data_IF_000885354376
#
_entry.id   IF_000885354376
#
_cell.length_a   1.000
_cell.length_b   1.000
_cell.length_c   1.000
_cell.angle_alpha   90.00
_cell.angle_beta   90.00
_cell.angle_gamma   90.00
#
_symmetry.space_group_name_H-M   'P 1'
#
loop_
_entity.id
_entity.type
_entity.pdbx_description
1 polymer ?
2 non-polymer ?
3 water ?
#
# COMPACT_ATOMS: atom_id res chain seq x y z
N UNK A 36 -14.40 0.04 27.52
CA UNK A 36 -13.00 -0.22 27.18
C UNK A 36 -12.67 0.20 25.76
N UNK A 37 -11.48 0.77 25.59
CA UNK A 37 -11.16 1.49 24.37
C UNK A 37 -9.96 0.94 23.59
N UNK A 38 -10.17 0.74 22.30
CA UNK A 38 -9.11 0.36 21.38
C UNK A 38 -8.79 1.57 20.51
N UNK A 39 -7.51 1.92 20.41
CA UNK A 39 -7.09 3.07 19.62
C UNK A 39 -6.47 2.64 18.30
N UNK A 40 -7.06 3.08 17.20
CA UNK A 40 -6.71 2.63 15.85
C UNK A 40 -6.22 3.81 15.00
N UNK A 41 -4.92 3.88 14.75
CA UNK A 41 -4.34 5.00 14.01
C UNK A 41 -4.25 4.73 12.50
N UNK A 42 -4.52 5.75 11.69
CA UNK A 42 -4.45 5.59 10.24
C UNK A 42 -3.36 6.48 9.64
N UNK A 43 -2.72 6.02 8.56
CA UNK A 43 -1.79 6.84 7.80
C UNK A 43 -2.51 7.80 6.86
N UNK A 44 -3.81 7.62 6.67
CA UNK A 44 -4.53 8.35 5.63
C UNK A 44 -5.72 9.14 6.22
N UNK A 45 -6.22 10.12 5.46
CA UNK A 45 -7.30 10.97 5.97
C UNK A 45 -8.69 10.34 5.81
N UNK A 46 -9.69 11.10 6.24
CA UNK A 46 -11.09 10.70 6.14
C UNK A 46 -11.47 10.55 4.68
N UNK A 47 -12.17 9.47 4.35
CA UNK A 47 -12.57 9.24 2.98
C UNK A 47 -11.69 8.18 2.32
N UNK A 48 -10.47 8.02 2.82
CA UNK A 48 -9.56 7.00 2.29
C UNK A 48 -10.02 5.57 2.55
N UNK A 49 -9.41 4.63 1.84
CA UNK A 49 -9.64 3.21 2.04
C UNK A 49 -9.39 2.80 3.49
N UNK A 50 -8.31 3.31 4.09
CA UNK A 50 -8.01 3.04 5.49
C UNK A 50 -9.14 3.50 6.41
N UNK A 51 -9.62 4.73 6.20
CA UNK A 51 -10.72 5.22 7.00
C UNK A 51 -12.00 4.35 6.82
N UNK A 52 -12.38 4.05 5.58
CA UNK A 52 -13.56 3.24 5.33
C UNK A 52 -13.43 1.89 6.00
N UNK A 53 -12.26 1.29 5.87
CA UNK A 53 -11.97 0.00 6.48
C UNK A 53 -12.14 0.12 8.00
N UNK A 54 -11.50 1.13 8.56
CA UNK A 54 -11.52 1.30 10.00
C UNK A 54 -12.95 1.54 10.53
N UNK A 55 -13.77 2.29 9.78
CA UNK A 55 -15.15 2.50 10.18
C UNK A 55 -15.90 1.17 10.27
N UNK A 56 -15.67 0.31 9.29
CA UNK A 56 -16.27 -1.01 9.29
C UNK A 56 -15.75 -1.87 10.44
N UNK A 57 -14.47 -1.72 10.75
CA UNK A 57 -13.86 -2.47 11.86
C UNK A 57 -14.48 -2.03 13.18
N UNK A 58 -14.74 -0.72 13.30
CA UNK A 58 -15.34 -0.16 14.49
C UNK A 58 -16.76 -0.68 14.68
N UNK A 59 -17.58 -0.53 13.63
CA UNK A 59 -19.00 -0.91 13.73
C UNK A 59 -19.14 -2.38 14.09
N UNK A 60 -18.30 -3.21 13.49
CA UNK A 60 -18.34 -4.65 13.67
C UNK A 60 -17.90 -5.04 15.07
N UNK A 61 -16.75 -4.55 15.49
CA UNK A 61 -16.24 -4.90 16.81
C UNK A 61 -17.16 -4.43 17.97
N UNK A 62 -17.79 -3.27 17.83
CA UNK A 62 -18.68 -2.75 18.86
C UNK A 62 -19.94 -3.61 18.96
N UNK A 63 -20.47 -4.03 17.81
CA UNK A 63 -21.66 -4.87 17.77
C UNK A 63 -21.41 -6.30 18.29
N UNK A 64 -20.22 -6.85 18.02
CA UNK A 64 -19.82 -8.19 18.49
C UNK A 64 -19.59 -8.21 20.00
N UNK A 65 -19.02 -7.12 20.48
CA UNK A 65 -18.56 -7.00 21.85
C UNK A 65 -19.68 -6.53 22.79
N UNK A 66 -20.82 -6.13 22.21
CA UNK A 66 -21.93 -5.63 22.99
C UNK A 66 -21.57 -4.37 23.77
N UNK A 67 -20.78 -3.49 23.18
CA UNK A 67 -20.40 -2.27 23.85
C UNK A 67 -19.25 -2.40 24.85
N UNK A 68 -18.88 -3.63 25.18
CA UNK A 68 -17.74 -3.91 26.07
C UNK A 68 -16.41 -3.37 25.48
N UNK A 69 -16.37 -3.19 24.16
CA UNK A 69 -15.19 -2.63 23.50
C UNK A 69 -15.62 -1.51 22.56
N UNK A 70 -15.06 -0.33 22.77
CA UNK A 70 -15.32 0.79 21.89
C UNK A 70 -14.05 1.05 21.08
N UNK A 71 -14.20 1.56 19.86
CA UNK A 71 -13.02 1.77 19.02
C UNK A 71 -12.92 3.25 18.62
N UNK A 72 -11.80 3.86 18.97
CA UNK A 72 -11.55 5.23 18.57
C UNK A 72 -10.63 5.22 17.36
N UNK A 73 -11.13 5.78 16.26
CA UNK A 73 -10.37 5.84 15.02
C UNK A 73 -9.69 7.20 14.89
N UNK A 74 -8.38 7.16 14.63
CA UNK A 74 -7.55 8.34 14.50
C UNK A 74 -6.98 8.48 13.07
N UNK A 75 -7.72 9.17 12.20
CA UNK A 75 -7.22 9.52 10.86
C UNK A 75 -6.04 10.49 10.92
N UNK A 76 -5.25 10.47 9.85
CA UNK A 76 -4.08 11.34 9.69
C UNK A 76 -4.38 12.82 9.95
N UNK A 77 -3.59 13.42 10.82
CA UNK A 77 -3.79 14.80 11.25
C UNK A 77 -4.17 14.90 12.72
N UNK A 78 -5.03 14.00 13.18
CA UNK A 78 -5.55 14.07 14.55
C UNK A 78 -4.62 13.39 15.58
N UNK A 79 -3.49 12.88 15.10
CA UNK A 79 -2.44 12.29 15.95
C UNK A 79 -3.00 11.26 16.94
N UNK A 83 4.30 12.75 15.21
CA UNK A 83 5.22 11.61 15.36
C UNK A 83 4.72 10.32 14.66
N UNK A 84 5.56 9.29 14.68
CA UNK A 84 5.38 8.10 13.82
C UNK A 84 4.47 7.01 14.37
N UNK A 85 3.51 6.63 13.55
CA UNK A 85 2.47 5.67 13.95
C UNK A 85 3.08 4.33 14.40
N UNK A 86 4.19 3.95 13.79
CA UNK A 86 4.82 2.69 14.12
C UNK A 86 5.51 2.75 15.48
N UNK A 87 5.89 3.95 15.93
CA UNK A 87 6.50 4.10 17.25
C UNK A 87 5.38 4.09 18.28
N UNK A 88 4.30 4.80 17.97
CA UNK A 88 3.13 4.83 18.86
C UNK A 88 2.57 3.44 19.11
N UNK A 89 2.67 2.58 18.12
CA UNK A 89 2.14 1.23 18.26
C UNK A 89 3.11 0.37 19.05
N UNK A 90 4.41 0.52 18.77
CA UNK A 90 5.42 -0.19 19.54
C UNK A 90 5.40 0.26 21.01
N UNK A 91 5.25 1.56 21.24
CA UNK A 91 5.23 2.15 22.59
C UNK A 91 4.01 1.74 23.38
N UNK A 92 2.94 1.35 22.69
CA UNK A 92 1.70 0.99 23.36
C UNK A 92 0.77 2.19 23.46
N UNK A 93 1.23 3.33 22.94
CA UNK A 93 0.41 4.54 22.94
C UNK A 93 -0.89 4.33 22.14
N UNK A 94 -0.82 3.58 21.03
CA UNK A 94 -2.04 3.10 20.38
C UNK A 94 -1.99 1.58 20.26
N UNK A 95 -3.16 0.97 20.13
CA UNK A 95 -3.22 -0.49 20.03
C UNK A 95 -3.02 -0.98 18.60
N UNK A 96 -3.64 -0.28 17.66
CA UNK A 96 -3.74 -0.73 16.28
C UNK A 96 -3.37 0.39 15.31
N UNK A 97 -2.72 0.04 14.21
CA UNK A 97 -2.39 1.02 13.18
C UNK A 97 -2.22 0.37 11.84
N UNK A 98 -2.38 1.19 10.80
CA UNK A 98 -2.00 0.79 9.47
C UNK A 98 -0.51 1.11 9.32
N UNK A 99 0.19 0.27 8.57
CA UNK A 99 1.59 0.53 8.26
C UNK A 99 1.83 0.05 6.84
N UNK A 100 2.21 0.98 5.98
CA UNK A 100 2.58 0.66 4.61
C UNK A 100 4.08 0.33 4.46
N UNK A 101 4.48 -0.25 3.31
CA UNK A 101 5.89 -0.62 3.11
C UNK A 101 6.84 0.55 3.27
N UNK A 102 6.46 1.74 2.78
CA UNK A 102 7.29 2.92 2.98
C UNK A 102 7.68 3.21 4.43
N UNK A 103 6.73 3.06 5.35
CA UNK A 103 6.96 3.37 6.77
C UNK A 103 7.67 2.23 7.52
N UNK A 104 7.87 1.11 6.84
CA UNK A 104 8.41 -0.10 7.45
C UNK A 104 9.74 -0.53 6.86
N UNK A 105 10.17 0.09 5.77
CA UNK A 105 11.30 -0.41 4.97
C UNK A 105 12.64 -0.48 5.70
N UNK A 106 12.86 0.36 6.71
CA UNK A 106 14.13 0.35 7.45
C UNK A 106 14.12 -0.65 8.60
N UNK A 107 12.93 -1.10 8.96
CA UNK A 107 12.78 -2.06 10.06
C UNK A 107 12.35 -3.45 9.53
N UNK A 108 11.42 -3.46 8.57
CA UNK A 108 10.86 -4.69 8.00
C UNK A 108 10.96 -4.69 6.46
N UNK A 109 12.18 -4.91 5.94
CA UNK A 109 12.50 -4.80 4.51
C UNK A 109 11.74 -5.81 3.64
N UNK A 110 11.19 -6.84 4.27
CA UNK A 110 10.47 -7.88 3.56
C UNK A 110 9.20 -7.31 2.92
N UNK A 111 8.69 -6.21 3.47
CA UNK A 111 7.50 -5.58 2.91
C UNK A 111 7.79 -5.00 1.51
N UNK A 112 9.08 -4.86 1.17
CA UNK A 112 9.46 -4.46 -0.18
C UNK A 112 8.85 -5.37 -1.25
N UNK A 113 8.57 -6.62 -0.88
CA UNK A 113 7.89 -7.53 -1.77
C UNK A 113 6.69 -6.86 -2.46
N UNK A 114 5.96 -6.02 -1.72
CA UNK A 114 4.72 -5.41 -2.21
C UNK A 114 4.92 -4.24 -3.16
N UNK A 115 6.16 -3.78 -3.31
CA UNK A 115 6.47 -2.77 -4.32
C UNK A 115 7.15 -3.36 -5.57
N UNK A 116 7.37 -4.68 -5.61
CA UNK A 116 7.93 -5.31 -6.82
C UNK A 116 6.90 -5.36 -7.96
N UNK A 117 7.32 -5.01 -9.17
CA UNK A 117 6.35 -4.95 -10.27
C UNK A 117 6.07 -6.36 -10.84
N UNK A 118 4.81 -6.64 -11.18
CA UNK A 118 4.41 -7.86 -11.89
C UNK A 118 4.69 -9.15 -11.11
N UNK A 119 4.63 -9.08 -9.79
CA UNK A 119 4.99 -10.21 -8.96
C UNK A 119 3.75 -10.91 -8.45
N UNK A 120 3.00 -10.23 -7.58
CA UNK A 120 1.74 -10.74 -7.09
C UNK A 120 0.79 -10.98 -8.28
N UNK A 121 -0.11 -11.95 -8.15
CA UNK A 121 -1.04 -12.27 -9.25
C UNK A 121 -1.94 -11.05 -9.61
N UNK A 122 -2.12 -10.81 -10.91
CA UNK A 122 -2.96 -9.74 -11.44
C UNK A 122 -4.40 -9.89 -11.03
N UNK A 123 -4.94 -11.09 -11.28
CA UNK A 123 -6.34 -11.37 -11.02
C UNK A 123 -6.59 -11.27 -9.53
N UNK A 124 -7.76 -10.74 -9.19
CA UNK A 124 -8.10 -10.38 -7.83
C UNK A 124 -8.25 -11.59 -6.92
N UNK A 125 -8.81 -12.68 -7.42
CA UNK A 125 -9.08 -13.81 -6.54
C UNK A 125 -7.82 -14.56 -6.08
N UNK A 126 -6.95 -14.92 -7.04
CA UNK A 126 -5.65 -15.46 -6.62
C UNK A 126 -4.94 -14.49 -5.65
N UNK A 127 -4.93 -13.20 -5.98
CA UNK A 127 -4.24 -12.19 -5.17
C UNK A 127 -4.82 -12.12 -3.76
N UNK A 128 -6.14 -12.14 -3.68
CA UNK A 128 -6.82 -12.18 -2.41
C UNK A 128 -6.43 -13.46 -1.63
N UNK A 129 -6.49 -14.61 -2.30
CA UNK A 129 -6.15 -15.89 -1.67
C UNK A 129 -4.77 -15.82 -1.02
N UNK A 130 -3.81 -15.27 -1.75
CA UNK A 130 -2.43 -15.18 -1.28
C UNK A 130 -2.32 -14.36 0.00
N UNK A 131 -2.83 -13.13 -0.03
CA UNK A 131 -2.74 -12.23 1.11
C UNK A 131 -3.43 -12.79 2.35
N UNK A 132 -4.41 -13.67 2.14
CA UNK A 132 -5.23 -14.26 3.21
C UNK A 132 -4.62 -15.53 3.73
N UNK A 133 -3.73 -16.12 2.94
CA UNK A 133 -3.11 -17.38 3.28
C UNK A 133 -2.40 -17.28 4.63
N UNK A 134 -2.71 -18.20 5.56
CA UNK A 134 -2.01 -18.22 6.85
C UNK A 134 -0.50 -18.44 6.67
N UNK A 135 -0.12 -19.23 5.67
CA UNK A 135 1.29 -19.52 5.43
C UNK A 135 2.03 -18.29 4.88
N UNK A 136 1.31 -17.41 4.19
CA UNK A 136 1.90 -16.18 3.69
C UNK A 136 2.02 -15.17 4.82
N UNK A 137 0.95 -15.01 5.59
CA UNK A 137 0.98 -14.10 6.73
C UNK A 137 2.10 -14.52 7.68
N UNK A 138 2.12 -15.82 8.02
CA UNK A 138 3.07 -16.32 9.00
C UNK A 138 4.52 -16.10 8.56
N UNK A 139 4.78 -16.18 7.27
CA UNK A 139 6.13 -15.92 6.76
C UNK A 139 6.61 -14.50 7.11
N UNK A 140 5.67 -13.60 7.36
CA UNK A 140 6.00 -12.22 7.64
C UNK A 140 6.05 -11.92 9.11
N UNK A 141 5.27 -12.67 9.87
CA UNK A 141 5.13 -12.43 11.33
C UNK A 141 6.46 -12.21 12.06
N UNK A 142 7.45 -13.07 11.83
CA UNK A 142 8.75 -12.94 12.51
C UNK A 142 9.45 -11.61 12.18
N UNK A 143 9.40 -11.19 10.92
CA UNK A 143 10.05 -9.93 10.53
C UNK A 143 9.44 -8.76 11.27
N UNK A 144 8.13 -8.83 11.49
CA UNK A 144 7.40 -7.79 12.21
C UNK A 144 7.71 -7.81 13.70
N UNK A 145 7.77 -9.03 14.26
CA UNK A 145 8.08 -9.22 15.68
C UNK A 145 9.45 -8.63 15.93
N UNK A 146 10.37 -8.91 15.00
CA UNK A 146 11.72 -8.35 15.06
C UNK A 146 11.73 -6.82 15.18
N UNK A 147 10.64 -6.17 14.78
CA UNK A 147 10.49 -4.71 14.91
C UNK A 147 9.56 -4.36 16.08
N UNK A 148 9.20 -5.39 16.85
CA UNK A 148 8.30 -5.26 17.99
C UNK A 148 6.85 -5.02 17.64
N UNK A 149 6.38 -5.68 16.58
CA UNK A 149 5.01 -5.47 16.12
C UNK A 149 4.28 -6.79 15.88
N UNK A 150 2.99 -6.81 16.21
CA UNK A 150 2.16 -7.96 15.88
C UNK A 150 1.46 -7.72 14.54
N UNK A 151 1.85 -8.48 13.51
CA UNK A 151 1.18 -8.41 12.19
C UNK A 151 -0.14 -9.16 12.24
N UNK A 152 -1.22 -8.50 11.85
CA UNK A 152 -2.55 -9.10 11.87
C UNK A 152 -3.06 -9.41 10.46
N UNK A 153 -2.53 -8.73 9.45
CA UNK A 153 -3.00 -8.96 8.09
C UNK A 153 -2.61 -7.87 7.11
N UNK A 154 -3.01 -8.08 5.86
CA UNK A 154 -2.75 -7.14 4.79
C UNK A 154 -4.06 -6.61 4.19
N UNK A 155 -4.06 -5.35 3.79
CA UNK A 155 -5.22 -4.74 3.15
C UNK A 155 -4.87 -4.01 1.83
N UNK A 156 -5.61 -4.30 0.74
CA UNK A 156 -5.41 -3.66 -0.56
C UNK A 156 -5.95 -2.21 -0.59
N UNK A 157 -5.21 -1.25 -1.17
CA UNK A 157 -5.73 0.12 -1.32
C UNK A 157 -5.91 0.47 -2.79
N UNK A 158 -5.48 -0.42 -3.67
CA UNK A 158 -5.76 -0.26 -5.08
C UNK A 158 -4.53 -0.42 -5.94
N UNK A 159 -4.75 -0.59 -7.24
CA UNK A 159 -3.67 -0.61 -8.20
C UNK A 159 -2.87 0.69 -8.14
N UNK A 160 -1.55 0.63 -8.08
CA UNK A 160 -0.72 1.83 -8.26
C UNK A 160 -0.96 2.36 -9.68
N UNK A 161 -1.07 3.67 -9.82
CA UNK A 161 -1.32 4.29 -11.12
C UNK A 161 -0.24 5.32 -11.40
N UNK A 162 0.19 5.46 -12.64
CA UNK A 162 1.29 6.35 -12.96
C UNK A 162 0.74 7.65 -13.58
N UNK A 163 1.33 8.80 -13.24
CA UNK A 163 1.04 10.04 -13.95
C UNK A 163 2.34 10.66 -14.44
N UNK A 164 2.20 11.44 -15.51
CA UNK A 164 3.27 12.20 -16.08
C UNK A 164 2.65 13.16 -17.10
N UNK A 165 3.52 13.89 -17.81
CA UNK A 165 3.08 14.73 -18.89
C UNK A 165 3.29 14.11 -20.26
N UNK A 166 3.39 12.78 -20.28
CA UNK A 166 3.39 12.00 -21.51
C UNK A 166 2.99 10.58 -21.16
N UNK A 167 2.63 9.77 -22.17
CA UNK A 167 2.25 8.38 -21.86
C UNK A 167 3.49 7.58 -21.48
N UNK A 168 3.33 6.54 -20.65
CA UNK A 168 4.44 5.72 -20.22
C UNK A 168 4.19 4.29 -20.72
N UNK A 169 4.37 4.10 -22.04
CA UNK A 169 4.04 2.84 -22.69
C UNK A 169 5.20 1.85 -22.76
N UNK A 170 6.43 2.36 -22.78
CA UNK A 170 7.61 1.49 -22.81
C UNK A 170 8.63 2.00 -21.79
N UNK A 171 9.55 1.14 -21.34
CA UNK A 171 10.63 1.56 -20.45
C UNK A 171 11.36 2.76 -21.02
N UNK A 172 11.53 2.79 -22.33
CA UNK A 172 12.16 3.92 -22.98
C UNK A 172 11.53 5.28 -22.58
N UNK A 173 10.22 5.32 -22.34
CA UNK A 173 9.54 6.55 -21.92
C UNK A 173 9.96 7.07 -20.54
N UNK A 174 10.56 6.22 -19.73
CA UNK A 174 11.06 6.58 -18.40
C UNK A 174 12.48 7.17 -18.43
N UNK A 175 13.22 6.95 -19.52
CA UNK A 175 14.65 7.38 -19.58
C UNK A 175 14.84 8.86 -19.27
N UNK A 176 15.64 9.14 -18.24
CA UNK A 176 15.99 10.50 -17.84
C UNK A 176 14.94 11.22 -16.99
N UNK A 177 13.81 10.55 -16.74
CA UNK A 177 12.69 11.15 -15.99
C UNK A 177 12.93 11.14 -14.50
N UNK A 178 12.77 12.28 -13.85
CA UNK A 178 12.72 12.29 -12.39
C UNK A 178 11.33 11.82 -12.00
N UNK A 179 11.27 10.67 -11.34
CA UNK A 179 9.99 10.02 -11.07
C UNK A 179 9.87 9.73 -9.57
N UNK A 180 8.76 10.15 -8.96
CA UNK A 180 8.60 10.03 -7.50
C UNK A 180 7.96 8.67 -7.10
N UNK A 181 8.71 7.89 -6.34
CA UNK A 181 8.39 6.51 -6.04
C UNK A 181 8.04 6.39 -4.56
N UNK A 182 7.55 5.21 -4.14
CA UNK A 182 7.41 4.94 -2.70
C UNK A 182 8.80 5.02 -2.07
N UNK A 183 8.84 5.28 -0.77
CA UNK A 183 10.12 5.50 -0.10
C UNK A 183 10.77 4.18 0.34
N UNK A 184 10.86 3.24 -0.58
CA UNK A 184 11.47 1.96 -0.33
C UNK A 184 12.58 1.76 -1.34
N UNK A 185 13.71 1.22 -0.92
CA UNK A 185 14.81 0.99 -1.84
C UNK A 185 14.35 0.10 -3.00
N UNK A 186 13.48 -0.86 -2.68
CA UNK A 186 13.02 -1.78 -3.70
C UNK A 186 12.14 -1.03 -4.67
N UNK A 187 11.33 -0.09 -4.16
CA UNK A 187 10.42 0.68 -5.00
C UNK A 187 11.22 1.60 -5.93
N UNK A 188 12.28 2.20 -5.40
CA UNK A 188 13.17 3.04 -6.21
C UNK A 188 13.78 2.23 -7.35
N UNK A 189 14.29 1.05 -7.01
CA UNK A 189 14.99 0.21 -7.97
C UNK A 189 14.10 -0.26 -9.10
N UNK A 190 12.82 -0.44 -8.80
CA UNK A 190 11.83 -0.83 -9.79
C UNK A 190 11.81 0.15 -10.96
N UNK A 191 11.80 1.44 -10.65
CA UNK A 191 11.71 2.49 -11.68
C UNK A 191 13.10 2.82 -12.25
N UNK A 192 14.12 2.63 -11.45
CA UNK A 192 15.48 2.76 -11.95
C UNK A 192 15.68 1.72 -13.04
N UNK A 193 15.05 0.56 -12.91
CA UNK A 193 15.16 -0.49 -13.94
C UNK A 193 14.69 -0.01 -15.30
N UNK A 194 13.69 0.85 -15.33
CA UNK A 194 13.15 1.40 -16.58
C UNK A 194 13.99 2.57 -17.09
N UNK A 195 14.97 2.98 -16.29
CA UNK A 195 15.87 4.05 -16.67
C UNK A 195 15.43 5.40 -16.13
N UNK A 196 14.65 5.42 -15.04
CA UNK A 196 14.26 6.69 -14.44
C UNK A 196 15.30 7.09 -13.39
N UNK A 197 15.23 8.34 -12.93
CA UNK A 197 15.94 8.77 -11.72
C UNK A 197 14.89 8.94 -10.63
N UNK A 198 14.75 7.93 -9.77
CA UNK A 198 13.74 7.95 -8.71
C UNK A 198 14.04 8.91 -7.56
N UNK A 199 13.05 9.67 -7.12
CA UNK A 199 13.17 10.55 -5.94
C UNK A 199 12.06 10.20 -4.97
N UNK A 200 12.25 10.57 -3.71
CA UNK A 200 11.23 10.39 -2.69
C UNK A 200 10.88 11.73 -2.02
N UNK A 201 10.67 12.72 -2.85
CA UNK A 201 10.14 14.03 -2.44
C UNK A 201 8.90 13.94 -1.51
N UNK A 202 8.90 14.69 -0.39
CA UNK A 202 7.79 14.74 0.56
C UNK A 202 6.49 15.12 -0.13
N UNK A 203 5.40 14.47 0.26
CA UNK A 203 4.17 14.60 -0.49
C UNK A 203 3.68 16.04 -0.61
N UNK A 204 3.88 16.83 0.45
CA UNK A 204 3.30 18.15 0.51
C UNK A 204 3.92 19.08 -0.55
N UNK A 205 5.02 18.63 -1.10
CA UNK A 205 5.80 19.43 -2.04
C UNK A 205 5.54 18.93 -3.49
N UNK A 206 4.96 17.74 -3.60
CA UNK A 206 4.86 17.10 -4.91
C UNK A 206 4.03 17.88 -5.92
N UNK A 207 2.89 18.41 -5.48
CA UNK A 207 2.01 19.16 -6.38
C UNK A 207 2.80 20.26 -7.10
N UNK A 208 3.44 21.12 -6.32
CA UNK A 208 4.19 22.21 -6.89
C UNK A 208 5.44 21.76 -7.68
N UNK A 209 6.18 20.74 -7.19
CA UNK A 209 7.30 20.19 -7.99
C UNK A 209 6.78 19.61 -9.35
N UNK A 210 5.63 18.93 -9.35
CA UNK A 210 5.08 18.44 -10.62
C UNK A 210 4.78 19.64 -11.53
N UNK A 211 4.25 20.69 -10.92
CA UNK A 211 3.75 21.81 -11.67
C UNK A 211 4.89 22.56 -12.31
N UNK A 212 6.05 22.53 -11.67
CA UNK A 212 7.20 23.30 -12.09
C UNK A 212 8.05 22.45 -13.01
N UNK A 213 7.73 21.17 -13.12
CA UNK A 213 8.57 20.27 -13.89
C UNK A 213 9.83 19.82 -13.16
N UNK A 214 9.95 20.09 -11.86
CA UNK A 214 11.06 19.51 -11.09
C UNK A 214 10.97 17.99 -10.98
N UNK A 215 9.75 17.50 -11.04
CA UNK A 215 9.46 16.07 -11.04
C UNK A 215 8.60 15.81 -12.27
N UNK A 216 8.86 14.73 -12.99
CA UNK A 216 8.13 14.45 -14.25
C UNK A 216 6.89 13.60 -14.08
N UNK A 217 6.85 12.78 -13.05
CA UNK A 217 5.65 12.02 -12.78
C UNK A 217 5.72 11.36 -11.44
N UNK A 218 4.69 10.64 -11.08
CA UNK A 218 4.65 9.90 -9.84
C UNK A 218 3.69 8.75 -9.96
N UNK A 219 3.63 7.98 -8.87
CA UNK A 219 2.85 6.78 -8.78
C UNK A 219 2.11 6.73 -7.45
N UNK A 220 0.85 6.35 -7.50
CA UNK A 220 -0.03 6.29 -6.33
C UNK A 220 -1.35 5.72 -6.80
N UNK A 221 -2.16 5.22 -5.85
CA UNK A 221 -3.52 4.81 -6.22
C UNK A 221 -4.36 6.05 -6.58
N UNK A 222 -5.36 5.83 -7.43
CA UNK A 222 -6.18 6.90 -7.96
C UNK A 222 -6.79 7.81 -6.87
N UNK A 223 -7.27 7.26 -5.76
CA UNK A 223 -7.85 8.12 -4.73
C UNK A 223 -6.84 9.08 -4.14
N UNK A 224 -5.59 8.64 -4.01
CA UNK A 224 -4.57 9.51 -3.45
C UNK A 224 -4.21 10.63 -4.47
N UNK A 225 -4.18 10.28 -5.76
CA UNK A 225 -3.94 11.24 -6.82
C UNK A 225 -5.03 12.34 -6.84
N UNK A 226 -6.29 11.94 -6.77
CA UNK A 226 -7.40 12.89 -6.75
C UNK A 226 -7.31 13.76 -5.49
N UNK A 227 -7.11 13.14 -4.33
CA UNK A 227 -7.07 13.86 -3.07
C UNK A 227 -5.97 14.96 -3.03
N UNK A 228 -4.78 14.66 -3.59
CA UNK A 228 -3.67 15.61 -3.60
C UNK A 228 -3.75 16.54 -4.78
N UNK A 229 -4.64 16.25 -5.71
CA UNK A 229 -4.83 17.12 -6.84
C UNK A 229 -3.76 17.01 -7.94
N UNK A 230 -3.03 15.91 -8.00
CA UNK A 230 -1.96 15.78 -9.02
C UNK A 230 -2.51 15.74 -10.44
N UNK A 231 -3.79 15.43 -10.58
CA UNK A 231 -4.37 15.34 -11.89
C UNK A 231 -4.47 16.75 -12.51
N UNK A 232 -4.42 17.80 -11.69
CA UNK A 232 -4.47 19.19 -12.19
C UNK A 232 -3.15 19.62 -12.87
N UNK A 233 -2.07 18.91 -12.57
CA UNK A 233 -0.74 19.32 -12.98
C UNK A 233 -0.07 18.16 -13.74
N UNK A 234 -0.90 17.25 -14.24
CA UNK A 234 -0.45 16.14 -15.06
C UNK A 234 -1.38 16.01 -16.30
N UNK A 235 -0.94 15.33 -17.32
CA UNK A 235 -1.70 15.19 -18.58
C UNK A 235 -2.05 13.74 -18.89
N UNK A 236 -1.31 12.79 -18.35
CA UNK A 236 -1.55 11.42 -18.70
C UNK A 236 -1.52 10.50 -17.48
N UNK A 237 -2.61 9.79 -17.28
CA UNK A 237 -2.70 8.74 -16.28
C UNK A 237 -2.45 7.37 -16.93
N UNK A 238 -1.31 6.73 -16.66
CA UNK A 238 -1.03 5.42 -17.28
C UNK A 238 -1.29 4.27 -16.28
N UNK A 239 -2.12 3.31 -16.67
CA UNK A 239 -2.47 2.21 -15.80
C UNK A 239 -1.74 0.97 -16.32
N UNK A 240 -0.62 0.65 -15.66
CA UNK A 240 0.19 -0.50 -16.06
C UNK A 240 -0.19 -1.75 -15.29
N UNK A 241 -0.97 -1.59 -14.22
CA UNK A 241 -1.28 -2.68 -13.30
C UNK A 241 0.03 -3.46 -12.99
N UNK A 242 1.01 -2.77 -12.43
CA UNK A 242 2.32 -3.36 -12.16
C UNK A 242 2.39 -3.80 -10.71
N UNK A 243 1.83 -3.01 -9.80
CA UNK A 243 1.77 -3.39 -8.38
C UNK A 243 0.60 -2.69 -7.71
N UNK A 244 0.20 -3.23 -6.58
CA UNK A 244 -0.86 -2.68 -5.77
C UNK A 244 -0.32 -1.99 -4.51
N UNK A 245 -1.08 -1.04 -4.01
CA UNK A 245 -0.83 -0.49 -2.68
C UNK A 245 -1.36 -1.49 -1.67
N UNK A 246 -0.47 -2.02 -0.85
CA UNK A 246 -0.86 -2.99 0.17
C UNK A 246 -0.45 -2.43 1.52
N UNK A 247 -1.41 -2.20 2.41
CA UNK A 247 -1.11 -1.67 3.75
C UNK A 247 -1.20 -2.80 4.79
N UNK A 248 -0.36 -2.74 5.83
CA UNK A 248 -0.37 -3.71 6.93
C UNK A 248 -1.26 -3.23 8.06
N UNK A 249 -1.97 -4.14 8.71
CA UNK A 249 -2.57 -3.82 10.01
C UNK A 249 -1.71 -4.44 11.10
N UNK A 250 -1.19 -3.61 11.99
CA UNK A 250 -0.31 -4.11 13.05
C UNK A 250 -0.85 -3.77 14.44
N UNK A 251 -0.39 -4.52 15.44
CA UNK A 251 -0.80 -4.28 16.82
C UNK A 251 0.39 -4.31 17.76
N UNK A 252 0.27 -3.55 18.83
CA UNK A 252 1.20 -3.66 19.94
C UNK A 252 1.38 -5.13 20.36
N UNK A 253 2.64 -5.52 20.50
CA UNK A 253 3.00 -6.93 20.64
C UNK A 253 2.49 -7.55 21.92
N UNK A 254 2.49 -6.77 22.99
CA UNK A 254 2.12 -7.26 24.32
C UNK A 254 0.63 -7.13 24.56
N UNK A 255 0.05 -6.03 24.09
CA UNK A 255 -1.39 -5.84 24.18
C UNK A 255 -2.11 -7.00 23.49
N UNK A 256 -1.63 -7.35 22.31
CA UNK A 256 -2.21 -8.46 21.58
C UNK A 256 -2.13 -9.75 22.41
N UNK A 257 -0.93 -10.04 22.89
CA UNK A 257 -0.66 -11.27 23.62
C UNK A 257 -1.42 -11.26 24.96
N UNK A 258 -1.61 -10.08 25.52
CA UNK A 258 -2.35 -9.90 26.76
C UNK A 258 -3.81 -9.60 26.48
N UNK A 259 -4.45 -10.53 25.80
CA UNK A 259 -5.86 -10.42 25.42
C UNK A 259 -6.53 -11.76 25.66
N UNK A 260 -7.77 -11.73 26.17
CA UNK A 260 -8.63 -12.91 26.28
C UNK A 260 -8.80 -13.59 24.92
N UNK A 261 -8.81 -14.92 24.90
CA UNK A 261 -8.95 -15.63 23.62
C UNK A 261 -10.25 -15.22 22.90
N UNK A 262 -11.17 -14.58 23.63
CA UNK A 262 -12.42 -14.13 23.03
C UNK A 262 -12.25 -12.85 22.22
N UNK A 263 -11.61 -11.86 22.82
CA UNK A 263 -11.41 -10.59 22.16
C UNK A 263 -10.42 -10.75 21.00
N UNK A 264 -9.45 -11.63 21.18
CA UNK A 264 -8.48 -11.94 20.14
C UNK A 264 -9.16 -12.60 18.96
N UNK A 265 -10.32 -13.22 19.19
CA UNK A 265 -11.09 -13.79 18.10
C UNK A 265 -11.94 -12.71 17.45
N UNK A 266 -12.45 -11.78 18.24
CA UNK A 266 -13.19 -10.64 17.70
C UNK A 266 -12.26 -9.84 16.79
N UNK A 267 -11.06 -9.58 17.30
CA UNK A 267 -10.01 -8.90 16.56
C UNK A 267 -9.66 -9.67 15.28
N UNK A 268 -9.23 -10.92 15.41
CA UNK A 268 -8.73 -11.69 14.26
C UNK A 268 -9.80 -12.10 13.23
N UNK A 269 -11.01 -12.41 13.69
CA UNK A 269 -12.09 -12.83 12.78
C UNK A 269 -12.63 -11.64 11.97
N UNK A 270 -12.67 -10.47 12.60
CA UNK A 270 -13.12 -9.26 11.94
C UNK A 270 -12.14 -8.84 10.85
N UNK A 271 -10.85 -8.86 11.19
CA UNK A 271 -9.79 -8.56 10.22
C UNK A 271 -9.92 -9.50 9.04
N UNK A 272 -10.27 -10.75 9.35
CA UNK A 272 -10.40 -11.80 8.36
C UNK A 272 -11.58 -11.53 7.43
N UNK A 273 -12.70 -11.10 7.99
CA UNK A 273 -13.90 -10.78 7.23
C UNK A 273 -13.66 -9.58 6.33
N UNK A 274 -13.00 -8.58 6.89
CA UNK A 274 -12.88 -7.30 6.22
C UNK A 274 -11.91 -7.39 5.06
N UNK A 275 -11.20 -8.52 4.95
CA UNK A 275 -10.29 -8.71 3.83
C UNK A 275 -11.03 -8.61 2.51
N UNK A 276 -12.15 -9.33 2.42
CA UNK A 276 -12.94 -9.46 1.20
C UNK A 276 -13.67 -8.16 0.88
N UNK A 277 -14.25 -7.56 1.91
CA UNK A 277 -14.93 -6.28 1.76
C UNK A 277 -13.93 -5.20 1.35
N UNK A 278 -12.69 -5.32 1.82
CA UNK A 278 -11.67 -4.35 1.48
C UNK A 278 -11.40 -4.33 -0.03
N UNK A 279 -11.43 -5.50 -0.66
CA UNK A 279 -11.23 -5.56 -2.10
C UNK A 279 -12.34 -4.81 -2.81
N UNK A 280 -13.52 -4.84 -2.22
CA UNK A 280 -14.66 -4.18 -2.84
C UNK A 280 -14.68 -2.69 -2.54
N UNK A 281 -14.27 -2.29 -1.34
CA UNK A 281 -14.24 -0.88 -0.99
C UNK A 281 -13.24 -0.15 -1.86
N UNK A 282 -12.09 -0.77 -2.11
CA UNK A 282 -11.07 -0.02 -2.82
C UNK A 282 -11.42 0.06 -4.30
N UNK A 283 -11.96 -1.01 -4.88
CA UNK A 283 -12.33 -1.00 -6.30
C UNK A 283 -13.32 0.15 -6.57
N UNK A 284 -14.34 0.24 -5.69
CA UNK A 284 -15.37 1.26 -5.78
C UNK A 284 -14.83 2.69 -5.51
N UNK A 285 -14.04 2.87 -4.44
CA UNK A 285 -13.54 4.20 -4.13
C UNK A 285 -12.65 4.71 -5.28
N UNK A 286 -11.79 3.83 -5.78
CA UNK A 286 -10.90 4.20 -6.85
C UNK A 286 -11.67 4.53 -8.14
N UNK A 287 -12.76 3.82 -8.40
CA UNK A 287 -13.55 4.08 -9.60
C UNK A 287 -14.24 5.44 -9.51
N UNK A 288 -14.74 5.76 -8.32
CA UNK A 288 -15.41 7.02 -8.05
C UNK A 288 -14.41 8.17 -8.24
N UNK A 289 -13.22 7.99 -7.69
CA UNK A 289 -12.24 9.04 -7.73
C UNK A 289 -11.74 9.23 -9.15
N UNK A 290 -11.67 8.16 -9.91
CA UNK A 290 -11.30 8.28 -11.32
C UNK A 290 -12.33 9.14 -12.08
N UNK A 291 -13.62 8.94 -11.84
CA UNK A 291 -14.63 9.80 -12.49
C UNK A 291 -14.47 11.27 -12.07
N UNK A 292 -14.19 11.50 -10.79
CA UNK A 292 -13.94 12.86 -10.31
C UNK A 292 -12.74 13.50 -11.03
N UNK A 293 -11.66 12.75 -11.15
CA UNK A 293 -10.49 13.21 -11.91
C UNK A 293 -10.86 13.63 -13.35
N UNK A 294 -11.65 12.81 -14.06
CA UNK A 294 -11.96 13.09 -15.44
C UNK A 294 -12.79 14.35 -15.60
N UNK A 295 -13.63 14.67 -14.61
CA UNK A 295 -14.37 15.94 -14.59
C UNK A 295 -13.46 17.18 -14.64
N UNK A 296 -12.23 17.05 -14.15
CA UNK A 296 -11.31 18.19 -14.16
C UNK A 296 -10.97 18.56 -15.63
N UNK A 297 -10.88 17.55 -16.49
CA UNK A 297 -10.41 17.76 -17.83
C UNK A 297 -8.90 17.87 -17.97
N UNK A 298 -8.42 17.64 -19.20
CA UNK A 298 -7.03 17.84 -19.54
C UNK A 298 -6.19 16.64 -19.14
N UNK A 299 -6.84 15.54 -18.87
CA UNK A 299 -6.13 14.36 -18.47
C UNK A 299 -6.59 13.12 -19.22
N UNK A 300 -5.61 12.44 -19.77
CA UNK A 300 -5.77 11.33 -20.68
C UNK A 300 -5.57 10.01 -19.89
N UNK A 301 -6.33 8.97 -20.22
CA UNK A 301 -6.20 7.70 -19.53
C UNK A 301 -5.63 6.67 -20.50
N UNK A 302 -4.61 5.94 -20.08
CA UNK A 302 -3.98 4.98 -20.96
C UNK A 302 -3.90 3.65 -20.22
N UNK A 303 -4.55 2.60 -20.71
CA UNK A 303 -4.34 1.25 -20.13
C UNK A 303 -3.38 0.50 -21.03
N UNK A 304 -2.25 0.08 -20.47
CA UNK A 304 -1.25 -0.65 -21.25
C UNK A 304 -1.82 -1.97 -21.78
N UNK A 305 -1.45 -2.33 -23.00
CA UNK A 305 -1.77 -3.64 -23.59
C UNK A 305 -0.92 -4.70 -22.92
N UNK A 306 -1.30 -5.96 -23.10
CA UNK A 306 -0.53 -7.08 -22.56
C UNK A 306 0.92 -7.08 -23.08
N UNK A 307 1.11 -6.75 -24.35
CA UNK A 307 2.45 -6.67 -24.92
C UNK A 307 3.29 -5.60 -24.20
N UNK A 308 2.70 -4.43 -23.97
CA UNK A 308 3.42 -3.34 -23.32
C UNK A 308 3.74 -3.74 -21.88
N UNK A 309 2.81 -4.39 -21.20
CA UNK A 309 3.05 -4.83 -19.84
C UNK A 309 4.18 -5.84 -19.80
N UNK A 310 4.15 -6.76 -20.76
CA UNK A 310 5.14 -7.82 -20.84
C UNK A 310 6.53 -7.23 -20.99
N UNK A 311 6.64 -6.14 -21.73
CA UNK A 311 7.92 -5.48 -21.91
C UNK A 311 8.46 -4.87 -20.58
N UNK A 312 7.56 -4.34 -19.76
CA UNK A 312 7.95 -3.75 -18.49
C UNK A 312 8.31 -4.85 -17.52
N UNK A 313 7.60 -5.97 -17.61
CA UNK A 313 7.89 -7.12 -16.75
C UNK A 313 9.34 -7.56 -16.97
N UNK A 314 9.68 -7.76 -18.24
CA UNK A 314 11.02 -8.19 -18.63
C UNK A 314 12.04 -7.22 -18.03
N UNK A 315 11.76 -5.93 -18.14
CA UNK A 315 12.72 -4.91 -17.70
C UNK A 315 12.67 -4.66 -16.18
N UNK A 316 11.69 -5.24 -15.50
CA UNK A 316 11.54 -5.06 -14.04
C UNK A 316 12.36 -6.01 -13.19
N UNK A 317 12.96 -7.01 -13.82
CA UNK A 317 13.56 -8.12 -13.07
C UNK A 317 14.63 -7.69 -12.03
N UNK A 318 15.49 -6.75 -12.39
CA UNK A 318 16.56 -6.28 -11.49
C UNK A 318 16.10 -5.78 -10.12
N UNK A 319 14.88 -5.29 -9.98
CA UNK A 319 14.39 -4.97 -8.64
C UNK A 319 14.26 -6.23 -7.76
N UNK A 320 14.05 -7.39 -8.38
CA UNK A 320 13.96 -8.65 -7.63
C UNK A 320 15.33 -9.00 -7.06
N UNK A 321 16.36 -8.79 -7.87
CA UNK A 321 17.74 -9.03 -7.45
C UNK A 321 18.08 -8.16 -6.25
N UNK A 322 17.86 -6.85 -6.36
CA UNK A 322 18.14 -5.91 -5.27
C UNK A 322 17.34 -6.30 -4.02
N UNK A 323 16.13 -6.82 -4.22
CA UNK A 323 15.27 -7.21 -3.11
C UNK A 323 15.86 -8.38 -2.37
N UNK A 324 16.35 -9.37 -3.10
CA UNK A 324 16.99 -10.57 -2.53
C UNK A 324 18.27 -10.20 -1.77
N UNK A 325 19.15 -9.41 -2.40
CA UNK A 325 20.34 -8.90 -1.72
C UNK A 325 19.99 -8.30 -0.35
N UNK A 326 18.87 -7.61 -0.28
CA UNK A 326 18.45 -6.90 0.94
C UNK A 326 17.76 -7.78 1.98
N UNK A 327 17.17 -8.89 1.57
CA UNK A 327 16.36 -9.70 2.49
C UNK A 327 16.82 -11.17 2.56
N UNK A 328 17.73 -11.55 1.67
CA UNK A 328 18.27 -12.90 1.64
C UNK A 328 17.25 -13.99 1.40
N UNK A 329 17.39 -15.08 2.16
CA UNK A 329 16.66 -16.32 1.92
C UNK A 329 15.15 -16.18 2.18
N UNK A 330 14.79 -15.36 3.15
CA UNK A 330 13.39 -15.10 3.42
C UNK A 330 12.73 -14.42 2.20
N UNK A 331 13.43 -13.44 1.64
CA UNK A 331 12.94 -12.74 0.47
C UNK A 331 12.70 -13.68 -0.70
N UNK A 332 13.62 -14.63 -0.88
CA UNK A 332 13.51 -15.64 -1.93
C UNK A 332 12.25 -16.47 -1.80
N UNK A 333 11.92 -16.87 -0.58
CA UNK A 333 10.79 -17.76 -0.33
C UNK A 333 9.49 -17.01 -0.52
N UNK A 334 9.46 -15.75 -0.10
CA UNK A 334 8.28 -14.90 -0.29
C UNK A 334 7.96 -14.79 -1.79
N UNK A 335 8.98 -14.45 -2.56
CA UNK A 335 8.86 -14.39 -4.02
C UNK A 335 8.37 -15.73 -4.59
N UNK A 336 8.82 -16.82 -3.99
CA UNK A 336 8.43 -18.16 -4.43
C UNK A 336 6.96 -18.43 -4.12
N UNK A 337 6.53 -18.07 -2.92
CA UNK A 337 5.14 -18.30 -2.55
C UNK A 337 4.19 -17.49 -3.43
N UNK A 338 4.56 -16.25 -3.76
CA UNK A 338 3.70 -15.36 -4.55
C UNK A 338 3.76 -15.64 -6.05
N UNK A 339 4.79 -16.36 -6.49
CA UNK A 339 4.93 -16.71 -7.91
C UNK A 339 4.00 -17.87 -8.30
N UNK A 340 3.79 -18.82 -7.39
CA UNK A 340 3.01 -20.02 -7.72
C UNK A 340 1.72 -20.11 -6.91
X LIG B 1 -3.62 18.17 -17.74
#
# INVERSE_FOLDING_TARGET
>A
XHHHHHHSSGVDLGTENLYFQSXAQSTANGKPEYPVTWRFALEEIEGSVQHLYAQQFREQVEALSGGRIEVDVFPYGSLGTSAQLTELTRNGSVNLAFASPGHLADTVPETGLFNLHFLLPEEQEPARRLLEAPAFISAFEPAYHNAGLQLLGFVPEGWMTWTANNPLRTPSDFQGLRFRTMTSETAAEAFRSYGADPVQTPFAQVYSDLQLGNIDGQSNPVFAIEEMGFHEVQNVLTMARASRFIASVVANEDWFAGLPSQERKWLEETIAQLSEEAWTLQEDLNKERLETILEQGGIRVVRLTEDERAAFRDASLPARQRFIELTGEKGQALIQRATSIAGN
>B hetero
1 NA NA
#
